data_IF_920907685398
#
_entry.id   IF_920907685398
#
_cell.length_a   1.000
_cell.length_b   1.000
_cell.length_c   1.000
_cell.angle_alpha   90.00
_cell.angle_beta   90.00
_cell.angle_gamma   90.00
#
_symmetry.space_group_name_H-M   'P 1'
#
loop_
_entity.id
_entity.type
_entity.pdbx_description
1 polymer ?
#
# COMPACT_ATOMS: atom_id res chain seq x y z
N UNK A 1 37.24 -34.40 18.34
CA UNK A 1 36.72 -34.10 17.76
C UNK A 1 35.21 -33.90 18.40
N UNK A 2 34.76 -32.56 18.97
CA UNK A 2 33.26 -31.95 19.80
C UNK A 2 32.14 -32.15 18.79
N UNK A 3 31.79 -32.94 19.80
CA UNK A 3 30.20 -33.74 18.68
C UNK A 3 29.83 -32.10 19.13
N UNK A 4 29.32 -31.53 17.99
CA UNK A 4 28.71 -30.28 17.86
C UNK A 4 27.17 -30.88 17.31
N UNK A 5 26.44 -30.84 18.57
CA UNK A 5 24.86 -31.32 18.78
C UNK A 5 24.17 -30.15 18.07
N UNK A 6 23.45 -31.36 17.08
CA UNK A 6 22.88 -30.65 15.93
C UNK A 6 21.57 -29.72 16.63
N UNK A 7 21.90 -28.29 16.20
CA UNK A 7 20.73 -27.37 16.57
C UNK A 7 19.16 -27.90 15.49
N UNK A 8 18.57 -28.72 16.43
CA UNK A 8 17.43 -28.34 15.54
C UNK A 8 16.57 -27.43 16.53
N UNK A 9 15.96 -26.55 15.96
CA UNK A 9 14.99 -24.80 16.16
C UNK A 9 14.06 -26.04 16.44
N UNK A 10 13.52 -25.38 17.60
CA UNK A 10 11.69 -26.13 18.07
C UNK A 10 10.71 -25.49 16.89
N UNK A 11 10.22 -26.61 16.19
CA UNK A 11 8.77 -25.81 15.20
C UNK A 11 8.30 -25.14 16.11
N UNK A 12 8.13 -23.73 16.25
CA UNK A 12 7.29 -23.15 16.68
C UNK A 12 5.67 -23.73 16.83
N UNK A 13 4.62 -23.75 17.86
CA UNK A 13 3.52 -24.30 16.99
C UNK A 13 2.74 -23.08 16.00
N UNK A 14 2.21 -23.82 15.13
CA UNK A 14 1.53 -22.75 14.22
C UNK A 14 0.19 -22.03 14.73
N UNK A 15 -0.33 -22.58 15.42
CA UNK A 15 -1.39 -22.27 16.37
C UNK A 15 -1.54 -22.61 17.59
N UNK A 16 -2.16 -21.53 19.15
CA UNK A 16 -2.06 -22.04 20.45
C UNK A 16 -3.31 -22.10 21.13
N UNK A 17 -4.44 -21.64 20.26
CA UNK A 17 -5.76 -21.04 20.89
C UNK A 17 -5.74 -19.67 21.27
N UNK A 18 -4.67 -19.29 22.42
CA UNK A 18 -4.80 -18.31 22.53
C UNK A 18 -5.72 -17.26 22.52
N UNK A 19 -5.77 -16.76 21.13
CA UNK A 19 -6.47 -15.68 20.34
C UNK A 19 -7.75 -15.95 20.04
N UNK A 20 -8.54 -16.83 20.69
CA UNK A 20 -9.71 -17.34 20.71
C UNK A 20 -10.72 -16.57 21.75
N UNK A 21 -10.01 -15.64 22.35
CA UNK A 21 -10.90 -14.26 23.31
C UNK A 21 -11.15 -13.68 22.54
N UNK A 22 -10.50 -13.59 22.05
CA UNK A 22 -10.45 -11.53 20.55
C UNK A 22 -9.41 -11.04 21.55
N UNK A 23 -8.75 -11.22 22.02
CA UNK A 23 -7.04 -10.76 22.75
C UNK A 23 -5.96 -10.97 22.11
N UNK A 24 -5.25 -10.66 21.94
CA UNK A 24 -3.57 -10.81 21.35
C UNK A 24 -2.46 -9.95 22.82
N UNK A 25 -1.10 -11.16 22.34
CA UNK A 25 0.16 -10.12 22.84
C UNK A 25 0.62 -9.63 21.69
N UNK A 26 0.47 -8.39 22.11
CA UNK A 26 0.98 -7.23 20.69
C UNK A 26 2.42 -7.31 21.03
N UNK A 27 3.31 -7.47 20.54
CA UNK A 27 4.85 -7.09 21.05
C UNK A 27 5.00 -6.74 22.37
N UNK A 28 5.58 -5.24 22.78
CA UNK A 28 5.87 -4.96 24.13
C UNK A 28 4.72 -4.10 25.07
N UNK A 29 3.79 -3.66 23.73
CA UNK A 29 2.26 -3.46 24.39
C UNK A 29 1.65 -4.53 25.07
N UNK A 30 2.08 -5.62 25.68
CA UNK A 30 1.64 -6.86 26.22
C UNK A 30 0.06 -7.27 26.00
N UNK A 31 -1.22 -7.42 26.43
CA UNK A 31 -2.13 -8.35 26.26
C UNK A 31 -2.90 -7.73 25.76
N UNK A 32 -3.78 -7.32 24.55
CA UNK A 32 -4.47 -6.19 24.57
C UNK A 32 -5.74 -6.96 22.99
N UNK A 33 -6.68 -6.09 23.09
CA UNK A 33 -7.77 -6.55 22.05
C UNK A 33 -7.26 -6.80 20.85
N UNK A 34 -7.53 -7.84 20.05
CA UNK A 34 -7.53 -7.83 18.59
C UNK A 34 -8.15 -6.73 17.89
N UNK A 35 -8.92 -5.67 18.90
CA UNK A 35 -9.21 -4.55 17.94
C UNK A 35 -8.63 -3.05 18.42
N UNK A 36 -7.87 -3.18 19.23
CA UNK A 36 -6.63 -2.21 19.55
C UNK A 36 -6.37 -1.13 17.97
N UNK A 37 -6.25 -0.04 17.95
CA UNK A 37 -5.58 0.35 17.32
C UNK A 37 -4.40 0.51 16.40
N UNK A 38 -3.65 0.12 18.08
CA UNK A 38 -2.09 -0.20 17.39
C UNK A 38 -1.85 -1.77 16.45
N UNK A 39 -2.83 -2.93 17.08
CA UNK A 39 -2.72 -3.69 16.48
C UNK A 39 -3.35 -3.43 15.11
N UNK A 40 -4.59 -3.01 14.69
CA UNK A 40 -5.03 -2.48 13.55
C UNK A 40 -4.25 -2.05 12.31
N UNK A 41 -3.54 -0.79 13.38
CA UNK A 41 -2.22 -0.43 12.20
C UNK A 41 -1.40 -1.19 11.46
N UNK A 42 -0.62 -1.96 12.76
CA UNK A 42 0.30 -2.91 12.68
C UNK A 42 -0.09 -3.77 11.36
N UNK A 43 -1.57 -4.46 11.41
CA UNK A 43 -1.78 -5.38 10.45
C UNK A 43 -2.03 -4.69 9.47
N UNK A 44 -2.56 -3.47 9.16
CA UNK A 44 -2.74 -2.40 7.92
C UNK A 44 -1.33 -2.37 7.10
N UNK A 45 -0.49 -2.42 7.95
CA UNK A 45 0.75 -2.29 7.42
C UNK A 45 1.84 -3.47 6.98
N UNK A 46 1.24 -4.86 7.74
CA UNK A 46 1.58 -6.14 6.71
C UNK A 46 0.72 -6.36 5.88
N UNK A 47 -0.76 -5.84 5.68
CA UNK A 47 -1.33 -6.02 4.43
C UNK A 47 -0.83 -5.58 3.40
N UNK A 48 -0.10 -4.21 3.63
CA UNK A 48 0.44 -3.32 2.71
C UNK A 48 1.39 -3.78 1.71
N UNK A 49 2.20 -4.29 2.68
CA UNK A 49 3.51 -5.12 2.33
C UNK A 49 2.70 -6.51 1.53
N UNK A 50 2.26 -7.04 1.76
CA UNK A 50 1.20 -8.23 0.98
C UNK A 50 1.17 -7.55 -0.26
N UNK A 51 0.38 -6.36 -0.21
CA UNK A 51 -0.18 -6.08 -2.07
C UNK A 51 1.19 -5.23 -2.67
N UNK A 52 2.28 -4.96 -1.68
CA UNK A 52 3.54 -4.46 -2.38
C UNK A 52 4.03 -5.92 -3.11
N UNK A 53 4.02 -6.90 -2.28
CA UNK A 53 4.85 -8.39 -3.04
C UNK A 53 4.03 -9.00 -4.03
N UNK A 54 2.78 -8.55 -4.07
CA UNK A 54 1.96 -9.30 -5.04
C UNK A 54 1.72 -8.53 -6.84
N UNK A 55 2.42 -6.85 -6.39
CA UNK A 55 2.68 -6.33 -7.71
C UNK A 55 4.38 -6.83 -8.14
N UNK A 56 4.61 -7.17 -7.38
CA UNK A 56 6.41 -7.85 -7.48
C UNK A 56 6.33 -8.83 -8.46
N UNK A 57 5.17 -10.11 -7.71
CA UNK A 57 5.19 -11.47 -8.22
C UNK A 57 4.76 -11.51 -9.85
N UNK A 58 3.79 -10.06 -9.77
CA UNK A 58 2.78 -10.62 -11.07
C UNK A 58 4.06 -10.26 -12.15
N UNK A 59 5.11 -9.56 -12.39
CA UNK A 59 6.14 -9.66 -12.76
C UNK A 59 6.44 -8.92 -14.28
N UNK A 60 6.94 -8.22 -15.08
CA UNK A 60 6.98 -6.94 -16.28
C UNK A 60 7.31 -5.89 -15.40
N UNK A 61 8.02 -5.30 -14.16
CA UNK A 61 8.83 -4.56 -13.77
C UNK A 61 9.92 -4.04 -14.20
N UNK A 62 10.55 -2.96 -14.18
CA UNK A 62 12.04 -3.30 -14.72
C UNK A 62 12.87 -3.83 -13.47
N UNK A 63 14.44 -4.25 -13.73
CA UNK A 63 14.83 -4.06 -12.29
C UNK A 63 14.89 -3.18 -10.99
N UNK A 64 15.07 -1.98 -11.67
CA UNK A 64 15.56 -0.84 -10.75
C UNK A 64 14.01 -0.53 -9.78
N UNK A 65 12.92 -0.91 -10.08
CA UNK A 65 11.39 -1.32 -9.68
C UNK A 65 11.34 -1.73 -8.70
N UNK A 66 12.05 -3.37 -9.20
CA UNK A 66 11.65 -4.37 -8.55
C UNK A 66 12.81 -4.31 -7.28
N UNK A 67 13.88 -3.96 -7.47
CA UNK A 67 14.86 -3.34 -6.47
C UNK A 67 14.35 -2.47 -5.43
N UNK A 68 13.77 -1.53 -5.85
CA UNK A 68 13.44 -0.63 -5.23
C UNK A 68 12.30 -0.91 -4.07
N UNK A 69 11.12 -1.88 -4.46
CA UNK A 69 10.03 -2.49 -4.04
C UNK A 69 11.16 -3.57 -2.91
N UNK A 70 11.58 -3.90 -3.13
CA UNK A 70 12.60 -5.13 -2.33
C UNK A 70 12.96 -4.20 -1.08
N UNK A 71 13.20 -2.87 -1.20
CA UNK A 71 13.62 -2.28 -0.69
C UNK A 71 12.26 -1.79 0.99
N UNK A 72 11.05 -1.16 0.17
CA UNK A 72 10.38 -0.83 0.67
C UNK A 72 9.80 -2.04 1.36
N UNK A 73 9.85 -3.31 1.17
CA UNK A 73 9.25 -4.69 1.87
C UNK A 73 9.85 -4.63 3.03
N UNK A 74 10.78 -4.59 3.05
CA UNK A 74 11.96 -4.74 4.28
C UNK A 74 11.73 -3.33 5.28
N UNK A 75 11.73 -1.95 4.75
CA UNK A 75 10.91 -0.58 5.26
C UNK A 75 9.31 -0.75 6.17
N UNK A 76 8.85 -1.44 5.24
CA UNK A 76 7.45 -1.92 5.91
C UNK A 76 7.49 -3.45 6.95
N UNK A 77 8.18 -4.08 7.06
CA UNK A 77 9.07 -5.03 7.94
C UNK A 77 9.38 -4.02 9.45
N UNK A 78 10.40 -3.41 8.75
CA UNK A 78 11.05 -2.11 10.12
C UNK A 78 9.44 -1.27 10.54
N UNK A 79 8.65 -0.78 9.62
CA UNK A 79 7.85 -0.39 10.17
C UNK A 79 6.89 -1.08 11.60
N UNK A 80 6.22 -2.32 11.06
CA UNK A 80 5.73 -2.98 12.16
C UNK A 80 6.07 -3.58 13.00
N UNK A 81 7.70 -3.55 13.11
CA UNK A 81 8.73 -3.97 13.90
C UNK A 81 8.42 -2.57 15.45
N UNK A 82 8.52 -1.21 14.46
CA UNK A 82 8.47 -0.11 15.15
C UNK A 82 7.45 0.20 16.09
N UNK A 83 5.81 -0.23 15.26
CA UNK A 83 5.01 -0.08 15.84
C UNK A 83 4.61 -1.07 17.19
N UNK A 84 5.35 -2.37 17.03
CA UNK A 84 5.33 -3.50 18.19
C UNK A 84 5.86 -2.83 19.34
N UNK A 85 7.14 -1.99 19.61
CA UNK A 85 7.20 -1.51 20.40
C UNK A 85 6.54 -0.22 20.99
N UNK A 86 6.23 0.15 22.27
CA UNK A 86 5.89 1.93 23.08
C UNK A 86 7.24 2.50 22.63
N UNK A 87 7.13 3.74 22.37
CA UNK A 87 8.45 4.68 22.02
C UNK A 87 9.33 4.65 23.37
N UNK A 88 8.59 4.83 24.93
CA UNK A 88 8.59 4.96 26.14
C UNK A 88 9.61 3.69 26.43
N UNK A 89 8.93 2.29 25.78
CA UNK A 89 9.76 0.79 26.22
C UNK A 89 11.64 1.19 26.73
N UNK A 90 11.57 0.59 27.63
CA UNK A 90 13.14 0.82 28.21
C UNK A 90 14.00 -0.23 27.16
N UNK A 91 13.36 -0.97 26.63
CA UNK A 91 14.49 -1.56 25.51
C UNK A 91 13.79 -1.42 24.08
N UNK A 92 14.79 -0.77 23.49
CA UNK A 92 14.52 -0.17 21.99
C UNK A 92 14.03 -1.52 21.42
N UNK A 93 13.19 -1.00 20.36
CA UNK A 93 12.53 -1.70 19.27
C UNK A 93 13.90 -2.44 18.44
N UNK A 94 13.83 -3.37 18.04
CA UNK A 94 14.66 -3.92 16.60
C UNK A 94 15.02 -2.71 15.44
N UNK A 95 14.04 -1.96 15.58
CA UNK A 95 13.96 -1.28 14.03
C UNK A 95 13.09 -0.28 14.31
N UNK A 96 13.08 0.87 13.70
CA UNK A 96 12.63 2.44 13.89
C UNK A 96 12.56 2.76 12.42
N UNK A 97 11.52 3.52 12.46
CA UNK A 97 11.39 4.14 10.92
C UNK A 97 12.52 5.61 11.32
N UNK A 98 12.86 5.81 10.18
CA UNK A 98 13.96 7.50 10.52
C UNK A 98 13.60 8.21 9.28
N UNK A 99 13.65 9.82 9.45
CA UNK A 99 14.48 10.67 8.14
C UNK A 99 14.82 10.01 6.84
N UNK A 100 15.58 9.43 7.16
CA UNK A 100 16.35 8.34 6.07
C UNK A 100 15.66 7.78 5.21
N UNK A 101 14.69 7.10 5.85
CA UNK A 101 13.67 6.26 5.05
C UNK A 101 12.61 6.93 4.07
N UNK A 102 12.35 8.24 4.54
CA UNK A 102 11.21 9.31 3.90
C UNK A 102 12.00 9.69 2.82
N UNK A 103 13.14 10.15 3.22
CA UNK A 103 14.43 10.69 2.43
C UNK A 103 14.60 9.72 1.22
N UNK A 104 14.58 8.62 1.46
CA UNK A 104 14.63 7.94 0.27
C UNK A 104 13.37 7.11 -0.76
N UNK A 105 12.54 7.48 0.08
CA UNK A 105 11.60 7.37 -0.86
C UNK A 105 11.20 8.42 -1.55
N UNK A 106 11.89 9.50 -1.48
CA UNK A 106 11.27 10.95 -1.80
C UNK A 106 11.95 11.28 -3.17
N UNK A 107 13.24 10.76 -3.03
CA UNK A 107 14.16 10.76 -3.77
C UNK A 107 13.85 9.27 -5.19
N UNK A 108 13.22 8.32 -4.39
CA UNK A 108 12.89 7.15 -5.71
C UNK A 108 11.67 8.04 -6.30
N UNK A 109 10.45 8.71 -5.72
CA UNK A 109 9.32 9.25 -6.22
C UNK A 109 9.96 10.08 -7.21
N UNK A 110 11.32 11.41 -7.06
CA UNK A 110 11.25 11.78 -7.79
C UNK A 110 12.20 11.71 -9.55
N UNK A 111 12.76 10.41 -9.13
CA UNK A 111 13.67 9.87 -9.76
C UNK A 111 12.64 8.79 -10.89
N UNK A 112 11.54 8.14 -10.10
CA UNK A 112 10.91 7.18 -11.17
C UNK A 112 9.37 8.64 -11.90
N UNK A 113 9.51 9.72 -11.21
CA UNK A 113 8.65 10.87 -12.18
C UNK A 113 9.42 11.66 -13.07
N UNK A 114 11.00 11.75 -13.12
CA UNK A 114 11.20 11.86 -14.36
C UNK A 114 11.18 11.18 -15.46
N UNK A 115 10.55 9.49 -15.24
CA UNK A 115 10.77 8.18 -16.26
C UNK A 115 9.11 8.40 -16.96
N UNK A 116 8.34 8.91 -16.30
CA UNK A 116 6.88 8.78 -16.49
C UNK A 116 6.70 9.98 -17.49
N UNK A 117 5.67 9.77 -18.89
CA UNK A 117 5.72 10.29 -20.14
C UNK A 117 4.62 11.50 -19.65
N UNK A 118 3.85 11.73 -18.89
CA UNK A 118 2.97 12.24 -18.32
C UNK A 118 2.14 12.20 -17.42
N UNK A 119 2.37 13.15 -15.97
CA UNK A 119 1.52 12.76 -14.79
C UNK A 119 0.68 13.73 -14.44
N UNK A 120 0.12 14.41 -15.64
CA UNK A 120 -0.96 15.66 -15.48
C UNK A 120 -2.56 14.78 -15.47
N UNK A 121 -3.35 15.24 -14.63
CA UNK A 121 -4.74 14.61 -14.65
C UNK A 121 -5.42 13.33 -13.53
N UNK A 122 -6.19 12.80 -13.92
CA UNK A 122 -6.69 11.89 -12.59
C UNK A 122 -6.84 10.78 -14.14
N UNK A 123 -6.24 9.82 -13.88
CA UNK A 123 -6.27 8.72 -14.11
C UNK A 123 -7.34 7.54 -13.67
N UNK A 124 -7.84 6.25 -14.38
CA UNK A 124 -8.40 5.41 -13.79
C UNK A 124 -7.52 4.28 -13.42
N UNK A 125 -7.49 3.79 -11.74
CA UNK A 125 -6.43 2.84 -11.87
C UNK A 125 -6.92 1.42 -12.48
N UNK A 126 -5.79 1.22 -13.37
CA UNK A 126 -5.53 -0.23 -14.33
C UNK A 126 -4.23 0.29 -15.23
N UNK A 127 -4.57 -0.71 -16.65
CA UNK A 127 -3.56 -0.71 -17.39
C UNK A 127 -2.87 -2.00 -17.50
N UNK A 128 -1.69 -2.08 -17.30
CA UNK A 128 -1.11 -3.46 -17.15
C UNK A 128 -1.60 -3.68 -15.82
N UNK A 129 -0.97 -5.23 -15.80
CA UNK A 129 -1.66 -6.16 -14.68
C UNK A 129 -0.73 -5.25 -13.04
N UNK A 130 0.99 -4.90 -13.76
CA UNK A 130 1.93 -4.77 -12.71
C UNK A 130 1.08 -2.83 -12.39
N UNK A 131 0.35 -2.51 -13.52
CA UNK A 131 0.18 -1.12 -12.77
C UNK A 131 -0.77 -1.10 -11.93
N UNK A 132 -1.64 -1.69 -12.74
CA UNK A 132 -3.19 -1.99 -11.76
C UNK A 132 -3.02 -2.85 -10.40
N UNK A 133 -2.14 -3.51 -10.37
CA UNK A 133 -1.93 -4.28 -8.80
C UNK A 133 -0.54 -2.86 -7.76
N UNK A 134 -0.05 -2.08 -8.89
CA UNK A 134 0.42 -1.00 -8.12
C UNK A 134 -0.68 0.14 -7.36
N UNK A 135 -1.70 0.07 -8.43
CA UNK A 135 -2.81 1.28 -7.66
C UNK A 135 -3.21 0.65 -6.39
N UNK A 136 -3.56 -0.72 -6.58
CA UNK A 136 -4.24 -1.23 -5.72
C UNK A 136 -3.36 -1.63 -4.36
N UNK A 137 -2.30 -1.45 -4.18
CA UNK A 137 -0.77 -1.32 -3.14
C UNK A 137 -1.27 0.14 -3.03
N UNK A 138 -1.61 1.18 -3.87
CA UNK A 138 -1.37 2.65 -3.50
C UNK A 138 -2.77 2.87 -2.52
N UNK A 139 -3.66 2.06 -2.50
CA UNK A 139 -4.84 2.29 -1.79
C UNK A 139 -4.67 1.25 -0.71
N UNK A 140 -4.23 0.46 -0.56
CA UNK A 140 -3.94 -0.46 0.81
C UNK A 140 -2.99 0.37 1.64
N UNK A 141 -2.06 0.84 1.18
CA UNK A 141 -0.59 1.60 1.84
C UNK A 141 -1.42 3.27 2.52
N UNK A 142 -2.65 3.37 1.54
CA UNK A 142 -3.48 5.06 2.38
C UNK A 142 -4.22 5.10 3.50
N UNK A 143 -4.86 3.10 3.18
CA UNK A 143 -5.31 2.84 4.64
C UNK A 143 -4.82 2.28 5.58
N UNK A 144 -3.63 1.99 5.56
CA UNK A 144 -2.52 1.60 6.11
C UNK A 144 -2.27 3.08 6.94
N UNK A 145 -1.97 4.11 6.39
CA UNK A 145 -1.49 5.36 6.96
C UNK A 145 -2.80 6.30 7.31
N UNK A 146 -3.94 6.19 6.98
CA UNK A 146 -4.96 6.30 8.14
C UNK A 146 -5.12 5.68 9.68
N UNK A 147 -5.07 4.30 9.48
CA UNK A 147 -4.89 3.13 10.61
C UNK A 147 -3.93 3.48 11.66
N UNK A 148 -2.81 4.12 11.34
CA UNK A 148 -1.26 4.50 11.70
C UNK A 148 -1.87 6.19 12.46
N UNK A 149 -2.21 7.01 11.56
CA UNK A 149 -2.90 7.91 12.27
C UNK A 149 -3.81 8.07 13.62
N UNK A 150 -4.60 6.86 13.60
CA UNK A 150 -5.82 6.18 14.39
C UNK A 150 -4.76 6.30 15.29
N UNK A 151 -3.85 5.28 15.64
CA UNK A 151 -3.14 4.96 16.60
C UNK A 151 -2.54 5.72 17.54
N UNK A 152 -2.22 7.01 16.51
CA UNK A 152 -0.87 7.77 16.79
C UNK A 152 -1.71 9.07 17.73
N UNK A 153 -3.30 9.23 16.98
CA UNK A 153 -4.21 10.15 17.82
C UNK A 153 -4.31 9.52 19.51
N UNK A 154 -4.88 8.46 19.17
CA UNK A 154 -4.75 7.69 20.68
C UNK A 154 -4.09 7.00 21.59
N UNK A 155 -2.74 7.06 21.24
CA UNK A 155 -1.43 6.62 21.61
C UNK A 155 -0.14 7.68 21.06
N UNK A 156 -0.78 8.99 21.72
CA UNK A 156 0.52 9.57 20.92
C UNK A 156 1.95 9.62 21.76
N UNK A 157 2.14 8.92 22.98
CA UNK A 157 3.52 8.61 23.02
C UNK A 157 4.12 7.09 23.05
N UNK A 158 3.02 6.58 22.23
CA UNK A 158 3.83 5.08 21.62
C UNK A 158 4.07 4.88 20.57
N UNK A 159 3.29 5.43 19.38
CA UNK A 159 3.33 5.36 18.18
C UNK A 159 4.55 7.01 17.67
N UNK A 160 5.65 6.51 16.69
CA UNK A 160 5.93 7.48 16.27
C UNK A 160 5.42 8.29 15.14
N UNK A 161 5.15 9.42 14.23
CA UNK A 161 4.65 10.03 13.59
C UNK A 161 5.37 10.03 12.27
N UNK A 162 6.32 9.20 12.22
CA UNK A 162 7.14 9.25 11.10
C UNK A 162 6.70 7.85 10.28
N UNK A 163 6.17 6.66 10.88
CA UNK A 163 5.78 5.78 10.71
C UNK A 163 4.62 5.95 9.47
N UNK A 164 3.49 6.92 10.04
CA UNK A 164 2.43 7.54 9.01
C UNK A 164 2.90 8.63 7.72
N UNK A 165 3.89 9.12 8.28
CA UNK A 165 4.43 10.29 7.35
C UNK A 165 5.69 9.28 5.98
N UNK A 166 5.99 8.11 6.40
CA UNK A 166 6.34 6.61 5.92
C UNK A 166 5.54 6.62 4.94
N UNK A 167 4.64 6.01 5.17
CA UNK A 167 3.25 5.61 4.58
C UNK A 167 2.85 6.59 3.53
N UNK A 168 2.54 7.80 3.83
CA UNK A 168 2.21 9.20 3.23
C UNK A 168 3.10 8.97 1.36
N UNK A 169 4.31 9.27 1.75
CA UNK A 169 5.33 8.93 0.57
C UNK A 169 5.13 8.05 0.00
N UNK A 170 5.01 6.52 0.91
CA UNK A 170 4.78 5.19 0.31
C UNK A 170 3.85 5.14 -0.72
N UNK A 171 2.69 6.24 -0.47
CA UNK A 171 1.73 6.10 -1.72
C UNK A 171 1.83 6.81 -2.75
N UNK A 172 2.73 8.15 -2.77
CA UNK A 172 3.04 8.57 -3.89
C UNK A 172 4.22 7.63 -4.84
N UNK A 173 5.25 7.00 -4.37
CA UNK A 173 5.82 6.32 -4.99
C UNK A 173 5.32 4.93 -5.76
N UNK A 174 4.20 4.34 -5.19
CA UNK A 174 3.05 3.36 -5.89
C UNK A 174 2.30 4.04 -7.18
N UNK A 175 1.79 5.50 -6.89
CA UNK A 175 1.23 5.68 -8.17
C UNK A 175 2.46 6.03 -9.66
N UNK A 176 3.65 6.56 -8.91
CA UNK A 176 4.05 7.17 -10.23
C UNK A 176 4.62 5.63 -10.19
N UNK A 177 5.42 4.90 -10.10
CA UNK A 177 5.55 3.20 -10.38
C UNK A 177 4.28 2.72 -11.03
N UNK A 178 2.96 2.93 -10.50
CA UNK A 178 2.13 2.65 -11.45
C UNK A 178 2.13 3.62 -12.95
N UNK A 179 2.29 4.95 -12.90
CA UNK A 179 2.00 5.10 -14.20
C UNK A 179 3.48 4.47 -15.08
N UNK A 180 4.86 4.46 -14.68
CA UNK A 180 5.96 3.99 -15.12
C UNK A 180 5.54 2.60 -15.61
N UNK A 181 4.63 2.20 -14.97
CA UNK A 181 4.03 0.40 -15.52
C UNK A 181 3.64 0.85 -16.76
N UNK A 182 2.71 1.62 -17.01
CA UNK A 182 1.72 1.85 -18.00
C UNK A 182 2.59 2.35 -19.42
N UNK A 183 3.81 2.97 -18.96
CA UNK A 183 3.95 3.30 -20.32
C UNK A 183 4.40 3.24 -21.53
N UNK A 184 4.23 2.14 -21.83
CA UNK A 184 3.72 1.47 -23.43
C UNK A 184 2.69 1.68 -23.53
N UNK A 185 1.58 1.28 -22.35
CA UNK A 185 0.14 1.10 -22.78
C UNK A 185 -0.54 2.21 -22.89
N UNK A 186 -0.47 3.24 -22.17
CA UNK A 186 -0.65 4.20 -21.89
C UNK A 186 -2.09 4.33 -20.48
N UNK A 187 -1.94 5.85 -20.17
CA UNK A 187 -3.06 5.74 -19.07
C UNK A 187 -4.30 6.30 -19.32
N UNK A 188 -5.36 5.51 -18.84
CA UNK A 188 -6.66 5.50 -19.10
C UNK A 188 -7.13 7.34 -18.08
N UNK A 189 -7.22 8.06 -18.79
CA UNK A 189 -7.85 9.18 -18.22
C UNK A 189 -9.45 9.12 -17.53
N UNK A 190 -9.05 9.80 -16.86
CA UNK A 190 -10.77 10.09 -15.95
C UNK A 190 -11.56 11.23 -16.64
N UNK A 191 -12.51 11.19 -17.09
CA UNK A 191 -13.84 12.47 -17.96
C UNK A 191 -14.95 12.35 -16.62
N UNK A 192 -15.01 13.57 -16.35
CA UNK A 192 -15.97 13.72 -15.15
C UNK A 192 -17.07 13.74 -16.15
N UNK A 193 -18.04 12.93 -15.20
CA UNK A 193 -19.56 12.75 -15.54
C UNK A 193 -19.54 12.13 -17.09
N UNK A 194 -18.73 11.44 -17.71
CA UNK A 194 -18.46 10.50 -18.48
C UNK A 194 -20.13 9.38 -19.33
N UNK A 195 -20.34 8.81 -18.07
CA UNK A 195 -21.51 7.50 -18.11
C UNK A 195 -22.45 8.39 -18.21
N UNK A 196 -22.99 9.88 -17.42
CA UNK A 196 -24.21 10.26 -17.67
C UNK A 196 -24.12 11.26 -19.04
N UNK A 197 -23.03 11.93 -19.41
CA UNK A 197 -23.26 12.24 -20.90
C UNK A 197 -23.00 11.68 -22.08
N UNK A 198 -22.70 10.17 -21.96
CA UNK A 198 -23.05 9.42 -22.58
C UNK A 198 -24.77 8.85 -22.81
N UNK A 199 -25.27 8.68 -22.14
CA UNK A 199 -26.90 8.54 -21.22
C UNK A 199 -27.74 9.95 -22.44
N UNK A 200 -27.40 11.07 -21.93
CA UNK A 200 -28.17 12.34 -22.27
C UNK A 200 -27.77 12.62 -23.80
N UNK A 201 -27.02 12.06 -24.64
CA UNK A 201 -26.44 11.95 -26.07
C UNK A 201 -27.30 11.39 -26.54
N UNK A 202 -27.85 9.97 -26.06
CA UNK A 202 -28.72 8.67 -26.57
C UNK A 202 -29.88 9.29 -26.62
N UNK A 203 -30.52 9.98 -25.72
CA UNK A 203 -31.81 10.12 -25.65
C UNK A 203 -32.09 11.92 -26.56
N UNK A 204 -30.75 12.58 -26.84
CA UNK A 204 -30.94 13.38 -28.13
C UNK A 204 -30.41 12.65 -29.32
N UNK A 205 -29.85 11.48 -29.60
CA UNK A 205 -30.06 10.77 -30.80
C UNK A 205 -31.35 10.14 -31.35
N UNK A 206 -32.46 9.64 -30.85
CA UNK A 206 -33.44 9.06 -30.92
C UNK A 206 -34.64 9.35 -31.49
N UNK A 207 -34.42 11.42 -31.20
CA UNK A 207 -35.43 12.58 -32.22
C UNK A 207 -35.27 12.80 -33.65
N UNK A 208 -35.01 11.53 -34.27
CA UNK A 208 -34.50 11.82 -35.58
C UNK A 208 -36.04 11.57 -36.39
N UNK A 209 -36.32 12.30 -37.24
CA UNK A 209 -37.66 12.67 -37.75
C UNK A 209 -37.77 11.54 -38.52
N UNK A 210 -38.67 10.85 -38.36
CA UNK A 210 -39.31 9.78 -39.14
C UNK A 210 -39.52 9.91 -40.58
N UNK A 211 -38.35 9.66 -41.52
CA UNK A 211 -39.22 9.55 -42.88
C UNK A 211 -40.13 9.35 -42.91
N UNK A 212 -41.14 9.90 -43.15
CA UNK A 212 -42.12 9.64 -43.89
C UNK A 212 -42.54 9.51 -44.92
N UNK A 213 -41.98 8.11 -45.74
CA UNK A 213 -42.49 7.45 -46.51
C UNK A 213 -44.21 7.30 -46.97
N UNK A 214 -44.64 8.25 -47.76
CA UNK A 214 -45.80 8.02 -48.48
C UNK A 214 -46.39 9.51 -49.11
N UNK A 215 -46.19 9.46 -50.37
CA UNK A 215 -47.21 8.47 -51.11
C UNK A 215 -48.30 9.03 -52.25
N UNK A 216 -47.99 9.28 -53.39
CA UNK A 216 -48.73 10.28 -54.73
C UNK A 216 -48.96 11.19 -54.94
#
# INVERSE_FOLDING_TARGET
>A
MADLGEFEPAQPALYTGKGDSGRTTFGRHGDVAKTDVRVAAYEACDEANAAVSLAMAAGGLPIEVTSTLASVQNDLFDLVADLSVPLDDPEPAPARIRESHLARLERAVDHFAQQAADLSGFVLPGGTVAAALLYQARGVVRRAERAVWVAIDLHPTSVDPLTARYLNRLSSLMFVLARGANAEHGDVMWVPEASARAMAQEEVGDDRPETGVGGA
#
